data_IF_662376732429
#
_entry.id   IF_662376732429
#
_cell.length_a   1.000
_cell.length_b   1.000
_cell.length_c   1.000
_cell.angle_alpha   90.00
_cell.angle_beta   90.00
_cell.angle_gamma   90.00
#
_symmetry.space_group_name_H-M   'P 1'
#
loop_
_entity.id
_entity.type
_entity.pdbx_description
1 polymer ?
#
# COMPACT_ATOMS: atom_id res chain seq x y z
N UNK A 1 0.18 -14.37 -9.33
CA UNK A 1 1.02 -13.22 -9.55
C UNK A 1 1.82 -13.16 -8.32
N UNK A 2 3.63 -13.85 -9.01
CA UNK A 2 4.34 -12.95 -8.25
C UNK A 2 5.10 -11.41 -7.97
N UNK A 3 4.39 -10.98 -6.93
CA UNK A 3 5.14 -9.92 -6.31
C UNK A 3 6.47 -9.93 -6.65
N UNK A 4 6.88 -8.47 -7.16
CA UNK A 4 7.94 -8.11 -7.39
C UNK A 4 8.15 -6.50 -7.53
N UNK A 5 9.76 -6.28 -6.81
CA UNK A 5 9.80 -4.75 -6.50
C UNK A 5 8.85 -4.01 -5.53
N UNK A 6 8.37 -2.98 -5.61
CA UNK A 6 7.81 -1.95 -4.74
C UNK A 6 6.80 -2.55 -3.73
N UNK A 7 5.70 -3.75 -4.82
CA UNK A 7 4.81 -4.57 -4.08
C UNK A 7 4.77 -5.13 -3.28
N UNK A 8 6.19 -6.03 -2.87
CA UNK A 8 6.61 -6.77 -2.16
C UNK A 8 7.51 -6.05 -0.80
N UNK A 9 7.77 -4.60 -0.95
CA UNK A 9 7.77 -3.78 -0.19
C UNK A 9 6.39 -3.48 0.81
N UNK A 10 5.58 -2.70 0.28
CA UNK A 10 4.28 -2.91 1.36
C UNK A 10 3.74 -3.92 1.87
N UNK A 11 4.07 -5.03 1.74
CA UNK A 11 3.25 -6.21 2.23
C UNK A 11 4.14 -7.18 3.31
N UNK A 12 5.67 -6.90 3.00
CA UNK A 12 7.05 -6.88 3.98
C UNK A 12 6.63 -6.13 4.97
N UNK A 13 5.63 -5.43 5.22
CA UNK A 13 5.84 -4.01 6.23
C UNK A 13 4.11 -3.97 7.25
N UNK A 14 3.64 -5.18 6.73
CA UNK A 14 2.08 -5.64 7.24
C UNK A 14 1.96 -7.19 7.43
N UNK A 15 1.95 -7.52 8.92
CA UNK A 15 1.43 -9.29 8.87
C UNK A 15 0.39 -9.61 7.99
N UNK A 16 0.32 -10.95 7.55
CA UNK A 16 -0.41 -11.71 6.70
C UNK A 16 -1.68 -11.20 6.80
N UNK A 17 -2.44 -11.15 7.93
CA UNK A 17 -3.77 -10.57 7.90
C UNK A 17 -4.12 -9.16 7.43
N UNK A 18 -2.98 -8.45 6.76
CA UNK A 18 -3.07 -7.47 6.72
C UNK A 18 -2.59 -7.32 4.98
N UNK A 19 -2.46 -8.51 4.63
CA UNK A 19 -2.07 -8.28 3.06
C UNK A 19 -2.87 -7.87 2.61
N UNK A 20 -4.59 -8.49 2.37
CA UNK A 20 -5.38 -7.67 1.91
C UNK A 20 -5.48 -6.63 1.62
N UNK A 21 -5.33 -5.68 2.52
CA UNK A 21 -5.47 -4.50 2.72
C UNK A 21 -4.48 -3.65 2.14
N UNK A 22 -3.34 -4.20 2.04
CA UNK A 22 -2.17 -4.07 1.29
C UNK A 22 -2.22 -4.07 -0.21
N UNK A 23 -2.50 -5.27 -0.35
CA UNK A 23 -2.99 -5.38 -1.91
C UNK A 23 -4.40 -4.44 -2.63
N UNK A 24 -5.02 -3.93 -1.50
CA UNK A 24 -6.40 -3.34 -2.08
C UNK A 24 -5.50 -2.01 -2.54
N UNK A 25 -4.88 -1.15 -1.26
CA UNK A 25 -4.44 -0.18 -1.46
C UNK A 25 -3.17 0.24 -3.23
N UNK A 26 -2.57 -0.77 -3.15
CA UNK A 26 -1.62 -1.09 -4.17
C UNK A 26 -3.07 -0.93 -5.39
N UNK A 27 -3.89 -1.86 -5.80
CA UNK A 27 -4.95 -1.65 -6.30
C UNK A 27 -5.60 0.03 -6.65
N UNK A 28 -5.84 0.66 -5.65
CA UNK A 28 -5.89 2.06 -5.64
C UNK A 28 -5.04 2.97 -6.20
N UNK A 29 -3.63 2.51 -6.05
CA UNK A 29 -2.29 3.33 -6.44
C UNK A 29 -2.57 3.30 -8.28
N UNK A 30 -2.79 1.82 -8.63
CA UNK A 30 -2.40 1.72 -9.88
C UNK A 30 -3.96 2.21 -10.63
N UNK A 31 -5.14 2.18 -10.14
CA UNK A 31 -6.37 2.89 -10.96
C UNK A 31 -6.14 4.39 -11.01
N UNK A 32 -4.92 5.45 -9.81
CA UNK A 32 -5.30 6.69 -10.37
C UNK A 32 -6.09 7.89 -10.51
N UNK A 33 -7.25 6.93 -9.30
CA UNK A 33 -8.53 8.05 -8.99
C UNK A 33 -8.59 8.76 -8.18
N UNK A 34 -7.59 8.61 -6.78
CA UNK A 34 -7.33 8.45 -5.51
C UNK A 34 -5.46 9.41 -5.36
N UNK A 35 -6.11 10.27 -4.42
CA UNK A 35 -4.59 10.50 -3.95
C UNK A 35 -4.06 9.81 -2.97
N UNK A 36 -2.17 9.57 -3.16
CA UNK A 36 -2.02 8.87 -1.86
C UNK A 36 -2.28 9.08 -0.48
N UNK A 37 -2.11 10.29 -0.37
CA UNK A 37 -2.94 10.32 1.09
C UNK A 37 -4.09 9.76 1.26
N UNK A 38 -5.34 9.75 0.77
CA UNK A 38 -6.68 9.56 0.90
C UNK A 38 -6.50 7.48 1.22
N UNK A 39 -5.63 6.93 0.09
CA UNK A 39 -5.20 5.74 -0.04
C UNK A 39 -5.14 5.33 1.03
N UNK A 40 -3.61 6.05 1.57
CA UNK A 40 -2.92 5.77 2.98
C UNK A 40 -3.41 5.94 4.33
N UNK A 41 -4.25 7.10 4.21
CA UNK A 41 -5.08 6.68 5.55
C UNK A 41 -6.36 5.84 5.51
N UNK A 42 -7.35 5.65 4.84
CA UNK A 42 -8.19 4.81 4.84
C UNK A 42 -7.37 3.07 4.75
N UNK A 43 -5.78 2.80 4.06
CA UNK A 43 -5.29 1.60 4.56
C UNK A 43 -5.21 1.62 6.32
N UNK A 44 -4.67 2.67 6.82
CA UNK A 44 -4.17 2.59 7.69
C UNK A 44 -5.48 2.49 8.67
N UNK A 45 -6.46 2.91 8.35
CA UNK A 45 -8.43 2.21 9.26
C UNK A 45 -8.42 1.31 9.35
N UNK A 46 -8.50 0.68 7.94
CA UNK A 46 -8.69 -1.13 7.49
C UNK A 46 -7.67 -1.82 8.11
N UNK A 47 -6.13 -1.40 8.79
CA UNK A 47 -5.39 -2.11 9.32
C UNK A 47 -5.73 -1.92 10.82
N UNK A 48 -6.21 -0.95 11.12
CA UNK A 48 -6.21 -0.50 13.09
C UNK A 48 -7.40 -1.52 13.13
N UNK A 49 -8.25 -1.40 11.99
CA UNK A 49 -9.61 -2.14 12.77
C UNK A 49 -9.17 -3.92 12.73
N UNK A 50 -8.34 -4.40 12.41
CA UNK A 50 -7.19 -5.30 12.47
C UNK A 50 -6.51 -5.80 13.92
N UNK A 51 -6.22 -4.68 14.30
CA UNK A 51 -5.14 -4.65 15.42
C UNK A 51 -3.30 -4.19 14.73
N UNK A 52 -3.64 -4.07 13.33
CA UNK A 52 -2.37 -3.90 13.03
C UNK A 52 -2.04 -2.75 13.31
N UNK A 53 -0.47 -2.53 12.97
CA UNK A 53 0.31 -1.14 13.23
C UNK A 53 0.33 0.23 12.28
N UNK A 54 0.05 0.72 12.23
CA UNK A 54 -0.05 1.80 11.14
C UNK A 54 1.18 1.74 9.74
N UNK A 55 1.23 1.52 8.46
CA UNK A 55 2.21 1.81 7.54
C UNK A 55 2.41 3.78 7.75
N UNK A 56 3.94 3.63 7.53
CA UNK A 56 4.46 4.77 7.90
C UNK A 56 4.35 5.63 6.14
N UNK A 57 4.23 7.09 6.29
CA UNK A 57 3.75 8.21 5.23
C UNK A 57 5.01 7.50 4.07
N UNK A 58 5.93 7.64 4.99
CA UNK A 58 7.31 7.38 3.95
C UNK A 58 7.99 6.43 3.10
N UNK A 59 7.04 5.20 4.17
CA UNK A 59 7.24 3.86 3.16
C UNK A 59 6.22 3.95 2.13
N UNK A 60 4.53 4.17 2.39
CA UNK A 60 3.73 4.44 1.53
C UNK A 60 3.97 5.01 0.06
N UNK A 61 4.77 6.79 0.59
CA UNK A 61 5.39 7.40 -0.82
C UNK A 61 6.30 6.53 -1.44
N UNK A 62 7.29 5.59 -0.74
CA UNK A 62 8.75 5.16 -1.42
C UNK A 62 7.44 4.30 -3.00
N UNK A 63 6.82 3.67 -2.61
CA UNK A 63 5.80 2.02 -3.24
C UNK A 63 5.42 3.07 -4.22
N UNK A 64 4.46 4.01 -4.31
CA UNK A 64 3.63 4.89 -4.85
C UNK A 64 5.11 5.64 -5.93
N UNK A 65 5.46 6.01 -5.64
CA UNK A 65 6.86 6.93 -6.49
C UNK A 65 7.41 5.68 -7.36
N UNK A 66 7.71 4.59 -6.96
CA UNK A 66 8.22 3.70 -7.71
C UNK A 66 7.49 2.79 -8.54
N UNK A 67 6.06 3.14 -8.35
CA UNK A 67 5.34 2.13 -9.20
C UNK A 67 4.67 3.50 -10.42
N UNK A 68 4.89 4.66 -9.51
CA UNK A 68 4.77 5.51 -11.42
C UNK A 68 5.92 5.52 -12.53
N UNK A 69 6.70 5.50 -11.93
CA UNK A 69 8.02 5.10 -12.85
C UNK A 69 8.08 4.14 -13.29
N UNK A 70 7.35 2.97 -12.76
CA UNK A 70 7.46 1.57 -13.71
C UNK A 70 6.33 1.57 -14.99
N UNK A 71 5.05 2.22 -14.32
CA UNK A 71 3.77 2.52 -15.70
C UNK A 71 3.57 3.60 -16.02
N UNK A 72 4.86 4.39 -16.06
CA UNK A 72 5.24 5.89 -17.59
C UNK A 72 6.02 5.27 -18.49
#
# INVERSE_FOLDING_TARGET
MQLRGPDALLLDRVPAEGHGDALWALGELSERRRTSADILFELNDRLAAKGIAPVLRSTFNRVAIRRSIREA
#
